data_IF_382809604696
#
_entry.id   IF_382809604696
#
_cell.length_a   1.000
_cell.length_b   1.000
_cell.length_c   1.000
_cell.angle_alpha   90.00
_cell.angle_beta   90.00
_cell.angle_gamma   90.00
#
_symmetry.space_group_name_H-M   'P 1'
#
loop_
_entity.id
_entity.type
_entity.pdbx_description
1 polymer ?
#
# COMPACT_ATOMS: atom_id res chain seq x y z
N UNK A 1 -59.42 28.19 -29.27
CA UNK A 1 -58.49 26.86 -28.38
C UNK A 1 -57.13 27.18 -28.14
N UNK A 2 -57.08 27.65 -26.41
CA UNK A 2 -55.86 27.92 -26.40
C UNK A 2 -54.62 26.86 -26.27
N UNK A 3 -53.29 27.41 -26.65
CA UNK A 3 -52.57 26.31 -26.30
C UNK A 3 -52.02 25.63 -24.95
N UNK A 4 -52.43 24.64 -25.01
CA UNK A 4 -52.32 24.26 -22.91
C UNK A 4 -50.27 24.28 -23.33
N UNK A 5 -50.64 25.44 -21.87
CA UNK A 5 -49.08 25.39 -21.62
C UNK A 5 -47.95 23.97 -21.08
N UNK A 6 -47.08 23.52 -21.90
CA UNK A 6 -46.35 22.55 -21.51
C UNK A 6 -46.09 22.23 -20.11
N UNK A 7 -46.68 21.12 -19.55
CA UNK A 7 -46.72 20.81 -18.21
C UNK A 7 -45.63 20.34 -18.15
N UNK A 8 -44.78 20.89 -16.26
CA UNK A 8 -43.73 20.93 -16.05
C UNK A 8 -42.73 19.05 -16.17
N UNK A 9 -43.78 18.08 -16.57
CA UNK A 9 -43.50 16.93 -16.88
C UNK A 9 -42.56 16.72 -18.12
N UNK A 10 -43.44 17.38 -19.37
CA UNK A 10 -43.44 17.58 -20.74
C UNK A 10 -41.73 18.12 -20.74
N UNK A 11 -41.14 19.36 -19.86
CA UNK A 11 -40.45 19.92 -19.75
C UNK A 11 -39.41 19.00 -19.20
N UNK A 12 -39.90 18.31 -18.20
CA UNK A 12 -38.18 17.27 -17.34
C UNK A 12 -38.23 16.23 -18.57
N UNK A 13 -39.13 15.95 -19.19
CA UNK A 13 -38.74 14.53 -20.03
C UNK A 13 -37.96 14.82 -21.17
N UNK A 14 -38.22 16.03 -21.46
CA UNK A 14 -37.41 16.68 -22.69
C UNK A 14 -36.16 17.13 -22.91
N UNK A 15 -36.08 17.81 -21.30
CA UNK A 15 -34.70 17.69 -20.82
C UNK A 15 -33.84 16.49 -20.02
N UNK A 16 -34.47 15.42 -19.69
CA UNK A 16 -34.12 14.41 -19.19
C UNK A 16 -33.82 13.41 -20.31
N UNK A 17 -34.13 13.37 -21.40
CA UNK A 17 -33.95 12.52 -22.63
C UNK A 17 -32.85 13.57 -23.59
N UNK A 18 -32.43 15.13 -23.45
CA UNK A 18 -31.55 15.72 -23.90
C UNK A 18 -30.30 15.38 -22.94
N UNK A 19 -30.50 15.03 -21.48
CA UNK A 19 -29.50 15.23 -20.67
C UNK A 19 -29.06 13.66 -20.26
N UNK A 20 -29.73 12.22 -20.69
CA UNK A 20 -29.42 10.94 -21.29
C UNK A 20 -28.56 10.91 -22.40
N UNK A 21 -29.38 11.85 -23.51
CA UNK A 21 -29.09 11.06 -24.81
C UNK A 21 -27.16 11.84 -24.76
N UNK A 22 -26.84 13.24 -23.57
CA UNK A 22 -25.67 13.49 -23.78
C UNK A 22 -24.68 12.54 -22.43
N UNK A 23 -25.35 12.15 -21.83
CA UNK A 23 -24.88 10.80 -21.10
C UNK A 23 -24.79 9.14 -21.66
N UNK A 24 -24.41 9.31 -22.57
CA UNK A 24 -24.11 7.89 -23.55
C UNK A 24 -23.48 7.22 -22.81
N UNK A 25 -23.34 6.33 -21.34
CA UNK A 25 -23.32 5.56 -20.73
C UNK A 25 -23.42 4.34 -21.06
N UNK A 26 -22.39 3.96 -21.92
CA UNK A 26 -22.59 2.50 -22.42
C UNK A 26 -21.16 2.05 -23.43
N UNK A 27 -20.25 2.68 -22.98
CA UNK A 27 -18.47 2.18 -23.44
C UNK A 27 -17.68 3.65 -22.45
N UNK A 28 -17.29 3.07 -21.55
CA UNK A 28 -16.60 3.90 -20.49
C UNK A 28 -14.97 3.33 -20.64
N UNK A 29 -15.06 3.84 -22.43
CA UNK A 29 -13.70 3.72 -22.56
C UNK A 29 -12.47 4.32 -22.24
N UNK A 30 -11.28 3.60 -21.49
CA UNK A 30 -10.21 4.42 -20.78
C UNK A 30 -10.48 6.05 -21.52
N UNK A 31 -11.10 7.21 -20.20
CA UNK A 31 -11.10 8.81 -20.43
C UNK A 31 -9.73 8.91 -20.32
N UNK A 32 -8.97 9.69 -21.24
CA UNK A 32 -8.08 10.83 -20.93
C UNK A 32 -8.58 11.76 -19.95
N UNK A 33 -8.33 11.73 -18.58
CA UNK A 33 -8.40 12.11 -17.30
C UNK A 33 -7.73 13.60 -17.65
N UNK A 34 -7.56 14.73 -17.52
CA UNK A 34 -7.06 15.39 -17.53
C UNK A 34 -5.83 15.47 -16.30
N UNK A 35 -4.65 15.81 -17.13
CA UNK A 35 -3.57 15.78 -16.58
C UNK A 35 -3.71 16.19 -14.92
N UNK A 36 -4.24 17.15 -14.87
CA UNK A 36 -4.35 17.93 -13.76
C UNK A 36 -5.06 16.69 -13.13
N UNK A 37 -6.20 16.30 -13.11
CA UNK A 37 -6.72 15.16 -12.59
C UNK A 37 -6.56 13.93 -12.12
N UNK A 38 -5.56 13.13 -13.33
CA UNK A 38 -4.72 11.99 -13.12
C UNK A 38 -3.93 12.78 -11.75
N UNK A 39 -2.94 13.33 -11.88
CA UNK A 39 -1.93 13.84 -10.94
C UNK A 39 -2.58 14.39 -9.44
N UNK A 40 -3.79 14.90 -9.42
CA UNK A 40 -4.68 15.45 -7.97
C UNK A 40 -4.89 13.73 -7.78
N UNK A 41 -5.50 13.14 -8.47
CA UNK A 41 -5.58 11.25 -7.66
C UNK A 41 -4.87 10.83 -7.43
N UNK A 42 -3.40 11.36 -7.85
CA UNK A 42 -2.17 10.19 -8.13
C UNK A 42 -1.50 10.49 -6.81
N UNK A 43 -1.55 11.89 -6.55
CA UNK A 43 -1.34 12.80 -4.81
C UNK A 43 -1.95 12.32 -4.09
N UNK A 44 -3.15 12.11 -4.58
CA UNK A 44 -4.46 11.81 -3.38
C UNK A 44 -4.82 10.29 -3.09
N UNK A 45 -4.10 9.45 -3.83
CA UNK A 45 -3.82 8.10 -4.04
C UNK A 45 -2.97 8.00 -2.83
N UNK A 46 -2.75 6.82 -1.42
CA UNK A 46 -2.07 6.55 -0.93
C UNK A 46 -1.04 6.04 -1.26
N UNK A 47 0.10 6.44 -1.69
CA UNK A 47 1.69 6.07 -1.64
C UNK A 47 1.33 4.41 -1.29
N UNK A 48 0.99 3.84 -2.00
CA UNK A 48 1.10 2.19 -1.35
C UNK A 48 2.79 1.79 -1.68
N UNK A 49 3.58 1.23 -0.38
CA UNK A 49 4.81 0.90 -1.01
C UNK A 49 4.85 -0.72 -1.39
N UNK A 50 5.81 -0.95 -1.72
CA UNK A 50 5.88 -1.82 -2.86
C UNK A 50 5.25 -3.13 -2.00
N UNK A 51 5.81 -3.37 -0.98
CA UNK A 51 5.23 -4.22 0.57
C UNK A 51 3.62 -4.42 0.18
N UNK A 52 3.03 -3.17 0.34
CA UNK A 52 1.80 -3.18 0.76
C UNK A 52 0.95 -3.73 -1.07
N UNK A 53 1.51 -3.32 -1.95
CA UNK A 53 1.05 -4.19 -3.18
C UNK A 53 0.81 -5.31 -3.08
N UNK A 54 2.30 -5.67 -2.69
CA UNK A 54 2.30 -7.79 -2.60
C UNK A 54 1.37 -8.01 -1.77
N UNK A 55 1.71 -7.48 -0.62
CA UNK A 55 0.47 -8.27 0.57
C UNK A 55 -0.84 -8.04 0.28
N UNK A 56 -2.00 -6.96 -0.42
CA UNK A 56 -2.82 -7.31 -0.85
C UNK A 56 -3.36 -7.73 -1.80
N UNK A 57 -2.07 -8.04 -3.16
CA UNK A 57 -2.60 -8.95 -3.90
C UNK A 57 -2.37 -10.59 -3.69
N UNK A 58 -1.46 -10.73 -2.52
CA UNK A 58 -1.52 -12.51 -2.15
C UNK A 58 -2.87 -12.53 -0.85
N UNK A 59 -3.37 -11.41 0.06
CA UNK A 59 -3.92 -11.42 0.71
C UNK A 59 -5.33 -11.46 0.23
N UNK A 60 -5.46 -11.28 -1.22
CA UNK A 60 -6.76 -11.61 -1.55
C UNK A 60 -7.19 -13.02 -1.69
N UNK A 61 -6.12 -13.94 -1.76
CA UNK A 61 -6.57 -15.25 -2.43
C UNK A 61 -6.56 -16.12 -1.13
N UNK A 62 -6.22 -16.03 -0.01
CA UNK A 62 -6.20 -16.51 1.36
C UNK A 62 -6.46 -16.08 2.59
N UNK A 63 -7.29 -16.73 3.43
CA UNK A 63 -7.64 -16.21 4.77
C UNK A 63 -6.99 -16.89 5.45
N UNK A 64 -5.70 -16.65 5.94
CA UNK A 64 -5.31 -17.88 7.09
C UNK A 64 -5.35 -17.36 8.25
N UNK A 65 -6.21 -18.40 9.11
CA UNK A 65 -7.07 -18.42 10.53
C UNK A 65 -5.24 -18.14 11.37
N UNK A 66 -5.62 -17.19 12.49
CA UNK A 66 -4.09 -16.63 12.90
C UNK A 66 -4.11 -16.83 14.87
N UNK A 67 -3.09 -16.89 15.43
CA UNK A 67 -3.21 -17.11 16.61
C UNK A 67 -2.99 -15.49 17.09
N UNK A 68 -4.30 -15.44 18.20
CA UNK A 68 -4.24 -14.02 18.62
C UNK A 68 -3.11 -13.12 18.84
N UNK A 69 -2.36 -14.12 19.31
CA UNK A 69 -0.97 -13.27 19.75
C UNK A 69 0.38 -13.02 19.01
N UNK A 70 -0.10 -13.11 17.62
CA UNK A 70 0.86 -13.16 16.51
C UNK A 70 -0.26 -11.95 16.36
N UNK A 71 -1.38 -11.96 16.37
CA UNK A 71 -2.06 -11.42 15.26
C UNK A 71 -1.75 -9.63 15.74
N UNK A 72 -2.45 -10.00 16.88
CA UNK A 72 -1.44 -8.58 17.90
C UNK A 72 -0.29 -7.66 17.79
N UNK A 73 0.66 -8.55 17.58
CA UNK A 73 1.71 -8.09 17.51
C UNK A 73 2.27 -7.54 16.23
N UNK A 74 1.73 -8.25 14.97
CA UNK A 74 1.81 -7.81 13.39
C UNK A 74 0.96 -6.94 13.27
N UNK A 75 -0.11 -6.56 14.08
CA UNK A 75 -1.23 -5.43 13.99
C UNK A 75 -0.18 -4.32 14.41
N UNK A 76 0.20 -4.34 15.55
CA UNK A 76 1.03 -2.67 16.35
C UNK A 76 1.98 -1.95 15.51
N UNK A 77 2.42 -3.22 15.20
CA UNK A 77 3.52 -2.91 13.71
C UNK A 77 3.17 -2.03 12.77
N UNK A 78 1.99 -3.06 11.80
CA UNK A 78 0.91 -1.97 10.82
C UNK A 78 0.83 -0.63 11.25
N UNK A 79 0.29 -0.57 11.99
CA UNK A 79 -0.51 0.70 13.09
C UNK A 79 0.85 1.83 13.22
N UNK A 80 1.92 0.97 13.30
CA UNK A 80 3.04 2.33 13.66
C UNK A 80 3.61 2.74 12.57
N UNK A 81 3.40 1.90 11.56
CA UNK A 81 4.12 1.66 9.98
C UNK A 81 3.24 2.31 8.92
N UNK A 82 1.79 2.58 9.14
CA UNK A 82 1.13 3.20 8.90
C UNK A 82 0.84 2.78 7.51
N UNK A 83 0.65 1.43 7.60
CA UNK A 83 0.70 0.40 6.61
C UNK A 83 -0.73 0.79 6.30
N UNK A 84 -1.45 0.32 5.30
CA UNK A 84 -2.72 0.12 5.09
C UNK A 84 -3.18 -1.58 4.60
N UNK A 85 -2.85 -2.08 5.45
CA UNK A 85 -3.03 -3.99 5.09
C UNK A 85 -3.33 -4.91 6.58
N UNK A 86 -4.08 -5.88 6.30
CA UNK A 86 -4.48 -6.55 7.36
C UNK A 86 -3.13 -7.21 7.72
N UNK A 87 -3.40 -7.47 9.31
CA UNK A 87 -2.36 -8.69 9.44
C UNK A 87 -2.08 -9.88 9.19
N UNK A 88 -3.56 -10.52 8.84
CA UNK A 88 -3.14 -12.05 7.87
C UNK A 88 -2.55 -11.47 6.42
N UNK A 89 -2.93 -10.43 5.71
CA UNK A 89 -2.03 -10.08 4.35
C UNK A 89 -0.81 -10.75 4.70
N UNK A 90 -0.05 -9.64 5.80
CA UNK A 90 1.43 -9.95 6.20
C UNK A 90 1.69 -11.14 5.98
N UNK A 91 1.29 -11.83 7.01
CA UNK A 91 1.64 -13.02 6.98
C UNK A 91 1.20 -14.45 5.92
N UNK A 92 0.17 -13.93 5.01
CA UNK A 92 0.23 -14.50 3.64
C UNK A 92 0.91 -14.74 2.80
N UNK A 93 1.64 -13.03 3.06
CA UNK A 93 2.85 -12.74 1.81
C UNK A 93 3.99 -13.62 1.95
N UNK A 94 4.10 -13.79 3.78
CA UNK A 94 5.02 -14.37 4.21
C UNK A 94 4.82 -15.81 3.68
N UNK A 95 4.29 -16.24 3.94
CA UNK A 95 3.67 -18.14 3.41
C UNK A 95 4.19 -18.15 2.07
N UNK A 96 3.10 -17.27 1.36
CA UNK A 96 3.40 -17.51 -0.21
C UNK A 96 4.73 -17.39 -0.54
N UNK A 97 5.75 -16.59 -0.01
CA UNK A 97 6.78 -16.44 -0.65
C UNK A 97 7.98 -17.54 -0.32
N UNK A 98 7.69 -17.94 0.77
CA UNK A 98 8.04 -19.27 1.08
C UNK A 98 7.61 -20.42 -0.04
N UNK A 99 6.16 -20.43 0.02
CA UNK A 99 5.72 -21.99 -0.92
C UNK A 99 6.05 -21.47 -2.45
N UNK A 100 6.41 -20.16 -3.00
CA UNK A 100 6.71 -20.01 -4.15
C UNK A 100 8.24 -20.38 -4.45
N UNK A 101 9.11 -20.12 -3.57
CA UNK A 101 10.57 -20.64 -3.77
C UNK A 101 10.59 -21.89 -3.49
N UNK A 102 10.00 -22.87 -2.87
CA UNK A 102 10.03 -24.27 -2.10
C UNK A 102 9.56 -24.19 -3.73
N UNK A 103 8.51 -24.21 -4.14
CA UNK A 103 8.02 -25.05 -5.21
C UNK A 103 9.26 -24.81 -6.63
N UNK A 104 9.50 -22.96 -6.54
CA UNK A 104 10.52 -23.48 -7.65
C UNK A 104 11.80 -24.10 -7.50
N UNK A 105 12.47 -24.56 -6.47
CA UNK A 105 13.42 -25.55 -5.68
C UNK A 105 13.17 -26.85 -6.60
N UNK A 106 12.11 -27.43 -6.12
CA UNK A 106 11.82 -28.53 -6.99
C UNK A 106 11.76 -28.42 -7.93
N UNK A 107 10.79 -27.40 -9.06
CA UNK A 107 10.92 -27.65 -10.23
C UNK A 107 11.84 -27.41 -11.01
N UNK A 108 13.21 -26.51 -10.09
CA UNK A 108 14.36 -26.61 -10.75
C UNK A 108 15.11 -28.16 -10.57
N UNK A 109 14.76 -28.81 -9.36
CA UNK A 109 15.49 -30.32 -9.11
C UNK A 109 15.11 -31.52 -9.89
N UNK A 110 13.86 -31.03 -10.31
CA UNK A 110 13.20 -31.92 -11.53
C UNK A 110 13.86 -31.41 -12.98
N UNK A 111 13.97 -30.10 -13.48
CA UNK A 111 14.48 -29.97 -14.43
C UNK A 111 16.35 -30.50 -14.52
N UNK A 112 16.57 -30.32 -13.35
CA UNK A 112 18.15 -31.18 -13.58
C UNK A 112 18.50 -32.55 -13.79
N UNK A 113 16.91 -33.21 -12.95
CA UNK A 113 16.74 -34.88 -13.56
C UNK A 113 16.83 -35.11 -14.73
N UNK A 114 15.96 -34.35 -15.63
CA UNK A 114 15.48 -34.85 -17.12
C UNK A 114 16.85 -34.51 -17.95
N UNK A 115 17.80 -33.45 -17.40
CA UNK A 115 18.90 -33.30 -18.27
C UNK A 115 19.86 -33.88 -18.39
N UNK A 116 19.65 -34.35 -17.06
CA UNK A 116 21.27 -35.09 -16.69
C UNK A 116 20.72 -37.09 -17.17
N UNK A 117 19.20 -37.15 -17.17
CA UNK A 117 19.16 -38.84 -17.57
C UNK A 117 19.62 -39.54 -16.34
N UNK A 118 19.75 -39.30 -15.57
CA UNK A 118 20.21 -40.09 -13.87
C UNK A 118 19.40 -39.89 -12.83
N UNK A 119 18.76 -40.32 -12.21
CA UNK A 119 17.87 -40.41 -10.78
C UNK A 119 18.92 -39.85 -10.14
N UNK A 120 20.92 -40.64 -9.87
CA UNK A 120 21.34 -40.34 -9.18
C UNK A 120 21.89 -39.16 -8.86
N UNK A 121 21.34 -38.21 -10.14
CA UNK A 121 22.07 -36.80 -10.59
C UNK A 121 21.29 -35.71 -9.38
N UNK A 122 20.64 -36.03 -8.53
CA UNK A 122 20.03 -34.79 -8.03
C UNK A 122 20.13 -34.36 -7.21
N UNK A 123 20.39 -33.14 -7.38
CA UNK A 123 21.24 -31.96 -6.76
C UNK A 123 21.02 -31.67 -5.46
N UNK A 124 21.17 -32.60 -4.47
CA UNK A 124 20.63 -32.74 -3.09
C UNK A 124 21.59 -31.46 -2.55
N UNK A 125 22.94 -31.13 -2.68
CA UNK A 125 22.95 -29.64 -2.10
C UNK A 125 22.23 -28.30 -2.78
N UNK A 126 21.93 -28.57 -3.88
CA UNK A 126 20.89 -27.60 -4.06
C UNK A 126 19.60 -27.69 -3.82
N UNK A 127 18.87 -28.47 -3.47
CA UNK A 127 17.89 -28.76 -2.77
C UNK A 127 17.99 -27.86 -1.72
N UNK A 128 18.77 -28.32 -0.62
CA UNK A 128 18.92 -28.37 0.86
C UNK A 128 19.11 -26.46 1.21
N UNK A 129 20.28 -26.14 -0.19
CA UNK A 129 20.02 -24.41 -0.48
C UNK A 129 18.94 -23.97 -0.33
N UNK A 130 18.19 -24.48 -1.49
CA UNK A 130 16.76 -23.51 -1.64
C UNK A 130 15.91 -24.29 -0.43
N UNK A 131 16.19 -24.90 0.35
CA UNK A 131 14.97 -24.76 1.56
C UNK A 131 15.39 -24.13 2.54
N UNK A 132 16.94 -24.10 2.77
CA UNK A 132 17.71 -23.01 3.70
C UNK A 132 17.13 -21.52 3.56
N UNK A 133 17.08 -21.01 2.13
CA UNK A 133 16.91 -19.69 1.39
C UNK A 133 15.28 -19.38 1.65
N UNK A 134 14.63 -20.39 1.47
CA UNK A 134 13.13 -20.35 1.63
C UNK A 134 12.65 -20.17 3.19
N UNK A 135 13.40 -20.57 4.10
CA UNK A 135 13.06 -20.47 5.67
C UNK A 135 13.94 -19.19 6.09
N UNK A 136 15.06 -19.04 5.12
CA UNK A 136 15.35 -17.15 5.48
C UNK A 136 14.24 -16.16 4.98
N UNK A 137 13.73 -16.48 4.05
CA UNK A 137 12.76 -15.32 3.43
C UNK A 137 11.71 -15.32 3.94
N UNK A 138 11.41 -16.67 4.89
CA UNK A 138 9.86 -16.64 5.42
C UNK A 138 10.58 -15.40 6.67
N UNK A 139 11.45 -15.64 6.95
CA UNK A 139 12.01 -14.86 8.48
C UNK A 139 11.97 -13.26 8.01
N UNK A 140 12.68 -13.49 7.07
CA UNK A 140 12.99 -11.88 6.33
C UNK A 140 11.73 -11.39 6.25
N UNK A 141 10.50 -11.49 5.36
CA UNK A 141 9.79 -11.14 5.19
C UNK A 141 8.65 -10.90 5.95
N UNK A 142 8.56 -11.78 7.02
CA UNK A 142 7.52 -11.61 8.69
C UNK A 142 8.22 -10.32 9.61
N UNK A 143 9.24 -10.51 9.24
CA UNK A 143 10.36 -9.06 10.04
C UNK A 143 10.09 -7.79 9.11
N UNK A 144 9.51 -7.61 7.81
CA UNK A 144 9.63 -6.47 7.18
C UNK A 144 9.44 -5.58 8.23
N UNK A 145 7.64 -6.10 8.41
CA UNK A 145 6.53 -4.66 9.19
C UNK A 145 7.22 -3.93 10.41
N UNK A 146 8.01 -5.21 11.57
CA UNK A 146 8.74 -4.35 12.74
C UNK A 146 9.70 -3.48 12.20
N UNK A 147 10.72 -3.74 10.64
CA UNK A 147 11.61 -2.62 10.52
C UNK A 147 10.96 -1.67 9.65
N UNK A 148 10.40 -1.83 9.15
CA UNK A 148 9.04 -0.19 8.77
C UNK A 148 9.01 0.41 9.87
N UNK A 149 8.33 -0.26 10.84
CA UNK A 149 7.67 0.44 11.92
C UNK A 149 9.35 0.80 12.86
N UNK A 150 10.16 0.20 13.37
CA UNK A 150 11.22 1.22 13.72
C UNK A 150 11.87 2.19 12.59
N UNK A 151 11.80 2.22 11.41
CA UNK A 151 12.38 3.18 10.44
C UNK A 151 11.26 4.26 10.99
N UNK A 152 10.46 3.99 10.66
CA UNK A 152 9.12 5.24 11.08
C UNK A 152 9.23 5.63 12.14
N UNK A 153 9.19 4.86 13.33
CA UNK A 153 10.24 5.58 14.40
C UNK A 153 11.29 6.39 14.72
N UNK A 154 12.32 5.88 14.10
CA UNK A 154 13.95 6.58 13.84
C UNK A 154 13.36 7.39 13.32
N UNK A 155 12.77 7.42 12.21
CA UNK A 155 12.75 8.76 11.48
C UNK A 155 11.82 10.19 11.95
N UNK A 156 10.80 9.79 12.69
CA UNK A 156 9.76 10.96 12.95
C UNK A 156 10.79 11.60 14.74
N UNK A 157 11.44 10.48 15.28
CA UNK A 157 12.24 10.78 16.29
C UNK A 157 13.36 12.11 15.88
N UNK A 158 14.21 11.45 14.83
CA UNK A 158 15.20 12.69 14.09
C UNK A 158 14.64 14.07 13.99
N UNK A 159 12.84 13.89 13.07
CA UNK A 159 12.44 15.33 13.00
C UNK A 159 11.80 16.28 13.65
N UNK A 160 11.58 15.43 15.36
CA UNK A 160 10.93 16.34 16.55
C UNK A 160 12.08 16.99 16.56
N UNK A 161 13.61 17.09 16.72
CA UNK A 161 14.37 17.83 16.75
C UNK A 161 14.28 19.41 16.36
N UNK A 162 14.40 19.59 15.07
CA UNK A 162 14.37 20.33 14.15
C UNK A 162 13.12 21.01 14.34
N UNK A 163 12.06 20.56 14.46
CA UNK A 163 10.73 20.82 14.32
C UNK A 163 10.61 21.86 15.96
N UNK A 164 11.16 21.60 17.26
CA UNK A 164 11.17 22.05 18.35
C UNK A 164 11.76 23.54 18.34
N UNK A 165 12.92 23.01 17.33
CA UNK A 165 14.11 24.02 17.35
C UNK A 165 13.70 25.50 16.64
N UNK A 166 12.90 24.71 15.43
CA UNK A 166 12.14 26.23 15.09
C UNK A 166 11.17 26.65 15.51
N UNK A 167 10.21 25.96 16.33
CA UNK A 167 9.32 26.71 17.04
C UNK A 167 9.45 27.38 17.88
N UNK A 168 11.21 27.13 18.88
CA UNK A 168 11.63 27.87 19.93
C UNK A 168 12.16 29.08 19.19
N UNK A 169 12.88 29.24 18.00
CA UNK A 169 13.06 30.19 17.29
C UNK A 169 12.44 31.23 16.95
N UNK A 170 11.29 30.23 16.36
CA UNK A 170 10.66 31.58 15.88
C UNK A 170 9.84 32.24 17.22
N UNK A 171 9.67 31.70 18.27
CA UNK A 171 8.78 32.32 19.42
C UNK A 171 9.76 33.25 20.22
N UNK A 172 10.97 32.65 20.00
CA UNK A 172 11.71 34.23 20.56
C UNK A 172 11.35 35.40 19.60
N UNK A 173 11.32 35.65 18.13
CA UNK A 173 10.71 36.69 17.77
C UNK A 173 9.60 37.29 17.49
N UNK A 174 8.59 36.64 17.67
CA UNK A 174 7.14 36.74 18.09
C UNK A 174 6.62 35.83 19.01
N UNK A 175 5.62 35.79 20.09
CA UNK A 175 5.52 35.19 21.00
C UNK A 175 3.71 34.85 20.46
N UNK A 176 3.86 33.63 19.00
CA UNK A 176 2.71 33.58 18.86
C UNK A 176 2.87 32.11 18.30
N UNK A 177 2.27 31.10 19.43
CA UNK A 177 2.24 29.61 18.74
C UNK A 177 1.59 29.20 17.53
N UNK A 178 0.76 29.54 17.16
CA UNK A 178 -0.01 29.09 15.62
C UNK A 178 0.81 29.79 14.38
N UNK A 179 1.53 31.22 14.84
CA UNK A 179 2.37 31.30 13.39
C UNK A 179 3.64 30.27 13.63
N UNK A 180 4.20 29.81 14.58
CA UNK A 180 5.51 29.29 14.94
C UNK A 180 4.95 27.94 14.55
N UNK A 181 3.97 26.84 14.88
CA UNK A 181 3.48 26.04 13.70
C UNK A 181 3.59 25.47 12.59
N UNK A 182 2.94 26.91 12.14
CA UNK A 182 2.35 27.21 10.48
C UNK A 182 4.46 27.36 9.82
N UNK A 183 5.19 28.46 10.51
CA UNK A 183 6.63 28.21 9.93
C UNK A 183 7.14 26.93 10.14
N UNK A 184 7.12 26.08 11.40
CA UNK A 184 7.85 24.65 11.47
C UNK A 184 7.21 23.91 10.26
N UNK A 185 5.88 23.65 10.52
CA UNK A 185 5.49 22.82 8.94
C UNK A 185 5.60 23.00 7.65
N UNK A 186 6.00 24.05 7.79
CA UNK A 186 6.83 24.88 5.81
C UNK A 186 8.22 24.27 5.68
N UNK A 187 9.01 24.21 7.10
CA UNK A 187 10.32 23.88 6.95
C UNK A 187 10.52 22.49 7.52
N UNK A 188 9.71 21.39 7.51
CA UNK A 188 9.91 20.17 8.44
C UNK A 188 10.06 19.48 6.66
N UNK A 189 10.94 18.71 6.75
CA UNK A 189 10.76 17.60 5.67
C UNK A 189 9.65 16.37 6.30
N UNK A 190 8.80 15.71 5.31
CA UNK A 190 8.45 14.54 5.74
C UNK A 190 8.86 13.10 6.78
N UNK A 191 8.85 12.56 7.32
CA UNK A 191 7.08 12.02 7.63
C UNK A 191 6.29 13.30 8.57
N UNK A 192 7.04 13.48 9.74
CA UNK A 192 6.40 14.23 10.23
C UNK A 192 5.01 15.70 10.60
N UNK A 193 5.46 16.20 8.99
CA UNK A 193 4.28 16.90 8.48
C UNK A 193 3.07 16.90 8.36
N UNK A 194 2.93 15.46 8.52
CA UNK A 194 1.35 14.80 8.44
C UNK A 194 0.58 14.81 9.40
N UNK A 195 1.36 14.93 10.81
CA UNK A 195 0.49 15.08 11.88
C UNK A 195 0.41 16.25 12.33
N UNK A 196 0.73 17.73 12.22
CA UNK A 196 0.98 19.06 12.04
C UNK A 196 -0.87 19.64 10.92
#
# INVERSE_FOLDING_TARGET
MSPEKPSVDDILRKYGSKIEGKINTSNIKKGNYSREYVKFKQEMSPELTRYERWAKSFGSLVKLNISKKDEEGIKRQIEIAHLDIEPWQALTLGVMSFLAIFFMGIFISIAVILIKGNISAFPFLFFFLMVGVSLFLFYFVNGYPKRLANKWRLKASSQMVPAILHIVVFMRHTPNLEKAIEFASQHLQYPLALDF
#
